data_IF_912311234749
#
_entry.id   IF_912311234749
#
_cell.length_a   1.000
_cell.length_b   1.000
_cell.length_c   1.000
_cell.angle_alpha   90.00
_cell.angle_beta   90.00
_cell.angle_gamma   90.00
#
_symmetry.space_group_name_H-M   'P 1'
#
loop_
_entity.id
_entity.type
_entity.pdbx_description
1 polymer ?
#
# COMPACT_ATOMS: atom_id res chain seq x y z
N UNK A 1 6.33 -9.21 10.97
CA UNK A 1 6.22 -10.11 10.02
C UNK A 1 5.10 -10.47 8.85
N UNK A 2 3.57 -10.46 8.92
CA UNK A 2 3.05 -10.48 7.83
C UNK A 2 2.59 -8.67 7.71
N UNK A 3 2.97 -8.06 8.33
CA UNK A 3 2.70 -6.35 7.99
C UNK A 3 3.63 -6.45 7.15
N UNK A 4 4.90 -6.71 6.99
CA UNK A 4 5.87 -6.44 6.13
C UNK A 4 6.02 -7.05 4.98
N UNK A 5 5.07 -8.21 4.96
CA UNK A 5 4.49 -8.63 3.64
C UNK A 5 3.44 -8.15 2.93
N UNK A 6 2.79 -7.81 3.57
CA UNK A 6 1.82 -6.74 3.07
C UNK A 6 2.58 -5.33 2.06
N UNK A 7 2.86 -4.48 3.12
CA UNK A 7 4.23 -3.68 2.82
C UNK A 7 4.57 -3.80 1.30
N UNK A 8 5.72 -4.74 1.27
CA UNK A 8 6.19 -5.24 -0.12
C UNK A 8 5.51 -5.67 -1.06
N UNK A 9 4.42 -6.36 -1.20
CA UNK A 9 3.47 -6.44 -2.06
C UNK A 9 2.17 -5.39 -2.61
N UNK A 10 1.91 -4.29 -1.68
CA UNK A 10 1.93 -3.01 -1.96
C UNK A 10 2.78 -2.19 -2.48
N UNK A 11 3.90 -1.95 -2.21
CA UNK A 11 4.54 -1.48 -3.09
C UNK A 11 5.59 -1.68 -4.46
N UNK A 12 5.04 -3.23 -4.76
CA UNK A 12 5.15 -4.01 -5.80
C UNK A 12 3.88 -3.73 -6.77
N UNK A 13 2.64 -3.60 -6.00
CA UNK A 13 1.47 -3.39 -6.82
C UNK A 13 1.69 -1.76 -7.15
N UNK A 14 1.82 -0.96 -6.91
CA UNK A 14 1.77 0.45 -6.78
C UNK A 14 3.07 0.78 -8.09
N UNK A 15 3.94 0.31 -7.88
CA UNK A 15 5.17 -0.22 -9.12
C UNK A 15 4.98 -0.79 -10.10
N UNK A 16 4.18 -1.35 -10.15
CA UNK A 16 3.66 -2.47 -11.39
C UNK A 16 2.65 -1.48 -11.87
N UNK A 17 2.37 0.04 -11.26
CA UNK A 17 0.97 0.76 -12.23
C UNK A 17 1.43 2.16 -12.86
N UNK A 18 2.15 2.47 -11.87
CA UNK A 18 3.18 4.34 -12.04
C UNK A 18 4.79 3.69 -12.68
N UNK A 19 5.03 2.90 -12.39
CA UNK A 19 6.75 2.19 -12.59
C UNK A 19 7.86 3.56 -11.78
N UNK A 20 7.25 3.92 -10.97
CA UNK A 20 8.09 4.85 -10.09
C UNK A 20 7.61 4.63 -8.83
N UNK A 21 8.49 5.29 -8.22
CA UNK A 21 8.27 5.42 -6.10
C UNK A 21 8.40 6.30 -5.82
N UNK A 22 8.69 7.14 -7.04
CA UNK A 22 8.48 8.43 -6.37
C UNK A 22 7.01 9.29 -5.84
N UNK A 23 7.15 9.63 -5.01
CA UNK A 23 5.44 10.08 -4.42
C UNK A 23 4.68 10.70 -5.25
N UNK A 24 5.50 11.99 -5.61
CA UNK A 24 5.10 12.91 -7.16
C UNK A 24 4.35 12.38 -7.67
N UNK A 25 5.66 11.16 -8.76
CA UNK A 25 5.10 10.88 -10.24
C UNK A 25 4.12 10.08 -9.71
N UNK A 26 3.73 9.16 -8.52
CA UNK A 26 2.59 7.93 -8.23
C UNK A 26 1.65 8.91 -8.24
N UNK A 27 1.41 10.04 -7.43
CA UNK A 27 -0.14 10.70 -7.39
C UNK A 27 -0.41 11.57 -9.04
N UNK A 28 0.91 11.95 -9.60
CA UNK A 28 0.48 12.50 -11.07
C UNK A 28 -0.13 10.94 -11.71
N UNK A 29 0.53 9.98 -12.11
CA UNK A 29 -0.02 9.33 -12.73
C UNK A 29 -1.22 8.28 -12.36
N UNK A 30 -1.62 8.44 -11.25
CA UNK A 30 -2.28 7.85 -10.52
C UNK A 30 -3.44 8.70 -10.87
N UNK A 31 -3.40 9.99 -10.89
CA UNK A 31 -4.85 10.94 -10.89
C UNK A 31 -4.94 10.79 -12.18
N UNK A 32 -4.09 10.84 -13.80
CA UNK A 32 -3.86 10.38 -14.89
C UNK A 32 -5.19 9.14 -15.34
N UNK A 33 -4.42 8.44 -14.65
CA UNK A 33 -5.25 7.18 -15.01
C UNK A 33 -6.28 6.68 -14.42
N UNK A 34 -6.84 7.32 -13.48
CA UNK A 34 -8.35 7.51 -12.88
C UNK A 34 -9.08 8.11 -13.49
N UNK A 35 -8.92 9.63 -14.30
CA UNK A 35 -9.23 10.41 -15.27
C UNK A 35 -9.62 9.37 -16.31
N UNK A 36 -8.73 8.95 -16.93
CA UNK A 36 -8.48 8.15 -18.27
C UNK A 36 -9.75 6.61 -17.82
N UNK A 37 -9.78 6.34 -17.28
CA UNK A 37 -10.79 5.15 -16.57
C UNK A 37 -9.86 4.01 -16.45
N UNK A 38 -8.43 4.04 -16.63
CA UNK A 38 -7.90 2.80 -17.64
C UNK A 38 -7.34 2.11 -16.03
N UNK A 39 -7.44 2.38 -14.94
CA UNK A 39 -7.61 1.57 -13.57
C UNK A 39 -8.10 0.87 -12.89
N UNK A 40 -8.64 0.10 -12.62
CA UNK A 40 -9.74 -0.69 -11.75
C UNK A 40 -9.67 -0.13 -10.48
N UNK A 41 -10.58 0.22 -10.32
CA UNK A 41 -10.77 0.95 -8.46
C UNK A 41 -10.97 -0.22 -7.78
N UNK A 42 -10.78 -1.31 -7.28
CA UNK A 42 -10.74 -2.16 -6.93
C UNK A 42 -9.42 -2.69 -6.29
N UNK A 43 -8.33 -2.60 -7.66
CA UNK A 43 -7.39 -3.03 -7.30
C UNK A 43 -6.40 -2.16 -7.10
N UNK A 44 -6.32 -0.75 -7.32
CA UNK A 44 -5.76 0.62 -6.60
C UNK A 44 -6.27 0.17 -5.23
N UNK A 45 -7.61 0.34 -4.71
CA UNK A 45 -7.82 0.29 -3.25
C UNK A 45 -7.33 -0.92 -2.27
N UNK A 46 -7.09 -2.54 -3.51
CA UNK A 46 -6.26 -3.26 -2.92
C UNK A 46 -4.74 -3.09 -2.23
N UNK A 47 -3.94 -2.41 -3.39
CA UNK A 47 -2.84 -1.94 -3.41
C UNK A 47 -2.68 -0.77 -1.82
N UNK A 48 -3.55 -0.29 -1.80
CA UNK A 48 -3.39 0.95 -0.84
C UNK A 48 -3.85 0.28 0.61
N UNK A 49 -4.87 -0.79 0.50
CA UNK A 49 -4.86 -1.45 1.61
C UNK A 49 -3.80 -2.25 1.72
N UNK A 50 -3.22 -2.69 0.91
CA UNK A 50 -2.13 -3.73 1.49
C UNK A 50 -1.03 -3.06 2.04
N UNK A 51 -0.15 -1.62 1.48
CA UNK A 51 0.21 -0.82 1.99
C UNK A 51 -0.20 -0.34 3.31
N UNK A 52 -1.65 0.17 3.68
CA UNK A 52 -2.05 0.21 4.91
C UNK A 52 -1.71 -0.70 6.25
N UNK A 53 -2.14 -2.07 5.72
CA UNK A 53 -1.38 -3.04 6.39
C UNK A 53 -0.20 -3.10 6.68
N UNK A 54 0.87 -2.79 6.01
CA UNK A 54 2.02 -2.94 6.15
C UNK A 54 2.67 -1.54 7.42
N UNK A 55 1.47 -0.31 7.59
CA UNK A 55 1.79 0.25 8.45
C UNK A 55 1.25 0.09 9.81
N UNK A 56 0.52 -0.23 9.62
CA UNK A 56 -0.81 -0.67 10.81
C UNK A 56 0.21 -2.00 12.05
N UNK A 57 0.60 -2.79 11.04
CA UNK A 57 1.60 -3.55 11.78
C UNK A 57 2.88 -3.23 12.56
N UNK A 58 3.25 -1.68 12.18
CA UNK A 58 4.69 -1.51 12.34
C UNK A 58 4.04 -0.24 13.83
N UNK A 59 2.81 -0.07 13.60
CA UNK A 59 2.44 0.76 14.51
C UNK A 59 1.90 0.30 15.90
N UNK A 60 1.57 -0.80 15.51
CA UNK A 60 1.33 -2.28 16.51
C UNK A 60 0.11 -2.35 17.19
N UNK A 61 -1.51 -1.40 16.10
CA UNK A 61 -2.46 -0.83 15.96
C UNK A 61 -3.32 -2.16 15.85
N UNK A 62 -4.19 -2.20 16.11
CA UNK A 62 -5.68 -3.41 16.65
C UNK A 62 -5.50 -4.06 14.88
N UNK A 63 -5.17 -5.53 14.76
CA UNK A 63 -5.63 -6.63 15.99
C UNK A 63 -3.91 -6.93 16.45
N UNK A 64 -2.39 -6.12 15.73
CA UNK A 64 -1.54 -6.75 16.12
C UNK A 64 -0.77 -5.99 17.57
N UNK A 65 -1.09 -5.56 18.67
CA UNK A 65 -0.71 -5.29 19.85
C UNK A 65 0.05 -6.18 20.59
N UNK A 66 -0.14 -7.65 20.07
CA UNK A 66 0.42 -8.71 21.08
C UNK A 66 1.86 -8.91 21.37
N UNK A 67 2.71 -8.15 20.37
CA UNK A 67 4.17 -7.86 20.67
C UNK A 67 4.74 -6.55 21.63
N UNK A 68 3.69 -5.91 21.87
CA UNK A 68 4.12 -5.23 23.30
C UNK A 68 4.49 -5.32 24.20
N UNK A 69 3.77 -6.53 24.98
CA UNK A 69 4.24 -7.53 26.28
C UNK A 69 4.93 -8.06 25.90
N UNK A 70 6.00 -8.30 25.43
CA UNK A 70 7.25 -9.38 24.51
C UNK A 70 8.40 -8.82 23.74
N UNK A 71 8.42 -7.38 24.29
CA UNK A 71 9.45 -6.64 23.68
C UNK A 71 10.36 -5.87 24.58
#
# INVERSE_FOLDING_TARGET
RVGDFGLLLGILGFYWITGSLEFWDLFEIFNNLVYNNEVNFLFATLCAFLLFSGAIAKSAQFPLHVWLPDA
#
